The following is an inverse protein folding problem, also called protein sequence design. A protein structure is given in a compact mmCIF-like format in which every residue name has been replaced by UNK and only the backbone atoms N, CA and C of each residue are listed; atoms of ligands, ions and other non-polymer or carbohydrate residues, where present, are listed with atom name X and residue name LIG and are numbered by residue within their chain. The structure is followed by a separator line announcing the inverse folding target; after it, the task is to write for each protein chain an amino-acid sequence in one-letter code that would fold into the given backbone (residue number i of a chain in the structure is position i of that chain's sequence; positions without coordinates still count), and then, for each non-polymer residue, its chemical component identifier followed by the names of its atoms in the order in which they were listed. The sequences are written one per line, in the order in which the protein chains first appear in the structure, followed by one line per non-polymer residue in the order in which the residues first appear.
data_IF_339764848237
#
_entry.id   IF_339764848237
#
_cell.length_a   1.000
_cell.length_b   1.000
_cell.length_c   1.000
_cell.angle_alpha   90.00
_cell.angle_beta   90.00
_cell.angle_gamma   90.00
#
_symmetry.space_group_name_H-M   'P 1'
#
loop_
_entity.id
_entity.type
_entity.pdbx_description
1 polymer ?
#
# COMPACT_ATOMS: atom_id res chain seq x y z
N UNK A 1 -22.26 15.93 -26.30
CA UNK A 1 -22.06 14.66 -26.06
C UNK A 1 -22.58 13.55 -26.52
N UNK A 2 -23.80 13.65 -26.45
CA UNK A 2 -24.96 12.74 -26.28
C UNK A 2 -24.90 11.65 -27.50
N UNK A 3 -25.16 10.85 -27.11
CA UNK A 3 -25.23 9.32 -28.24
C UNK A 3 -24.20 9.00 -29.52
N UNK A 4 -22.44 9.20 -28.95
CA UNK A 4 -21.56 9.25 -30.14
C UNK A 4 -21.14 7.86 -29.59
N UNK A 5 -21.19 7.16 -28.70
CA UNK A 5 -20.58 5.90 -28.18
C UNK A 5 -21.70 4.95 -27.79
N UNK A 6 -21.80 3.94 -28.67
CA UNK A 6 -23.05 2.92 -27.70
C UNK A 6 -22.53 2.50 -26.90
N UNK A 7 -23.54 1.79 -26.15
CA UNK A 7 -23.26 1.51 -24.24
C UNK A 7 -24.05 0.36 -24.05
N UNK A 8 -23.41 -0.43 -22.94
CA UNK A 8 -24.58 -1.72 -22.02
C UNK A 8 -24.76 -1.27 -20.88
N UNK A 9 -25.71 -1.39 -19.65
CA UNK A 9 -25.78 -1.45 -18.78
C UNK A 9 -26.25 -2.95 -18.15
N UNK A 10 -25.39 -3.73 -17.19
CA UNK A 10 -25.75 -5.05 -17.04
C UNK A 10 -25.89 -4.69 -15.11
N UNK A 11 -26.96 -4.63 -14.74
CA UNK A 11 -27.43 -4.85 -13.53
C UNK A 11 -27.15 -6.67 -12.85
N UNK A 12 -26.49 -6.88 -12.10
CA UNK A 12 -25.98 -8.31 -11.19
C UNK A 12 -26.74 -8.14 -9.55
N UNK A 13 -27.83 -9.03 -9.68
CA UNK A 13 -28.69 -9.08 -8.39
C UNK A 13 -28.27 -10.31 -7.72
N UNK A 14 -27.52 -11.42 -8.17
CA UNK A 14 -27.27 -12.82 -7.80
C UNK A 14 -26.12 -13.00 -6.94
N UNK A 15 -25.26 -11.33 -6.91
CA UNK A 15 -24.75 -11.30 -5.45
C UNK A 15 -25.25 -10.93 -3.92
N UNK A 16 -23.91 -10.96 -3.18
CA UNK A 16 -24.26 -10.36 -2.08
C UNK A 16 -24.70 -8.88 -2.04
N UNK A 17 -24.16 -8.19 -3.13
CA UNK A 17 -23.71 -6.84 -3.35
C UNK A 17 -24.54 -6.64 -4.31
N UNK A 18 -25.49 -6.12 -4.89
CA UNK A 18 -26.17 -5.24 -5.72
C UNK A 18 -24.71 -4.51 -6.99
N UNK A 19 -24.71 -4.38 -7.98
CA UNK A 19 -23.79 -4.14 -8.77
C UNK A 19 -23.79 -3.60 -10.20
N UNK A 20 -23.86 -2.44 -10.54
CA UNK A 20 -24.04 -2.06 -12.05
C UNK A 20 -22.55 -2.33 -13.02
N UNK A 21 -22.77 -3.02 -13.93
CA UNK A 21 -21.81 -3.10 -15.29
C UNK A 21 -22.15 -1.91 -16.52
N UNK A 22 -21.35 -1.05 -16.06
CA UNK A 22 -21.42 0.00 -17.30
C UNK A 22 -20.33 -0.25 -18.64
N UNK A 23 -20.81 -0.97 -19.87
CA UNK A 23 -19.62 -1.35 -20.83
C UNK A 23 -19.92 0.05 -21.88
N UNK A 24 -18.96 1.06 -22.32
CA UNK A 24 -19.46 1.75 -23.05
C UNK A 24 -18.23 1.60 -24.46
N UNK A 25 -18.55 1.41 -25.82
CA UNK A 25 -17.85 1.15 -26.75
C UNK A 25 -16.69 2.37 -26.92
N UNK A 26 -15.42 1.91 -26.64
CA UNK A 26 -14.44 2.40 -27.21
C UNK A 26 -14.27 3.66 -28.54
N UNK A 27 -14.67 3.23 -29.50
CA UNK A 27 -15.02 3.64 -30.32
C UNK A 27 -16.20 4.37 -30.80
N UNK A 28 -16.05 5.59 -31.70
CA UNK A 28 -17.63 6.42 -32.01
C UNK A 28 -18.04 5.62 -32.89
N UNK A 29 -20.11 5.94 -32.55
CA UNK A 29 -20.51 5.08 -33.69
C UNK A 29 -20.22 5.33 -34.92
N UNK A 30 -19.83 6.38 -35.18
CA UNK A 30 -19.29 7.32 -36.54
C UNK A 30 -17.90 6.64 -36.88
N UNK A 31 -17.35 6.00 -36.50
CA UNK A 31 -15.73 4.94 -36.16
C UNK A 31 -14.73 6.59 -36.41
N UNK A 32 -15.12 7.48 -36.19
CA UNK A 32 -14.03 8.90 -36.42
C UNK A 32 -13.15 9.17 -35.19
N UNK A 33 -13.52 8.43 -33.98
CA UNK A 33 -12.55 8.94 -32.47
C UNK A 33 -12.79 8.23 -31.69
N UNK A 34 -11.51 7.70 -30.71
CA UNK A 34 -11.98 6.97 -29.43
C UNK A 34 -12.74 7.72 -28.37
N UNK A 35 -13.12 6.76 -27.78
CA UNK A 35 -13.98 7.91 -26.19
C UNK A 35 -12.40 8.87 -25.43
N UNK A 36 -12.70 9.66 -25.19
CA UNK A 36 -11.50 10.33 -24.38
C UNK A 36 -12.02 9.88 -22.65
N UNK A 37 -11.35 9.42 -22.20
CA UNK A 37 -11.06 9.27 -20.82
C UNK A 37 -10.24 10.11 -20.65
N UNK A 38 -11.23 11.42 -19.74
CA UNK A 38 -10.79 12.68 -19.26
C UNK A 38 -10.20 12.67 -17.60
N UNK A 39 -9.33 13.05 -17.24
CA UNK A 39 -8.96 13.10 -16.00
C UNK A 39 -10.02 13.14 -14.80
N UNK A 40 -9.80 11.72 -13.70
CA UNK A 40 -11.25 12.16 -12.73
C UNK A 40 -13.01 11.77 -13.37
N UNK A 41 -12.65 10.84 -15.09
CA UNK A 41 -13.90 10.79 -15.57
C UNK A 41 -14.71 9.61 -14.68
N UNK A 42 -13.94 8.95 -13.79
CA UNK A 42 -14.96 8.38 -12.69
C UNK A 42 -16.03 9.40 -11.46
N UNK A 43 -15.16 10.06 -11.22
CA UNK A 43 -16.07 11.30 -10.22
C UNK A 43 -17.09 11.86 -10.71
N UNK A 44 -16.81 11.99 -12.26
CA UNK A 44 -17.91 12.58 -12.78
C UNK A 44 -19.34 11.97 -13.14
N UNK A 45 -18.57 10.16 -13.54
CA UNK A 45 -19.91 9.34 -13.48
C UNK A 45 -20.71 9.31 -12.14
N UNK A 46 -19.38 9.10 -10.96
CA UNK A 46 -19.99 8.80 -9.39
C UNK A 46 -21.22 9.68 -9.30
N UNK A 47 -20.92 11.01 -9.57
CA UNK A 47 -21.74 12.81 -9.44
C UNK A 47 -23.24 12.52 -10.55
N UNK A 48 -23.01 11.91 -11.27
CA UNK A 48 -24.24 12.35 -12.30
C UNK A 48 -24.93 10.69 -11.49
N UNK A 49 -24.36 9.63 -10.89
CA UNK A 49 -25.30 8.36 -9.84
C UNK A 49 -25.74 8.91 -8.87
N UNK A 50 -25.51 9.90 -8.16
CA UNK A 50 -25.77 10.46 -7.12
C UNK A 50 -26.39 11.13 -7.55
N UNK A 51 -26.60 11.76 -8.15
CA UNK A 51 -27.75 12.57 -8.70
C UNK A 51 -29.00 11.71 -8.94
N UNK A 52 -28.98 10.60 -9.72
CA UNK A 52 -29.99 9.77 -9.85
C UNK A 52 -30.47 9.40 -8.60
N UNK A 53 -29.98 8.92 -7.93
CA UNK A 53 -30.16 8.35 -6.32
C UNK A 53 -30.73 9.30 -5.61
N UNK A 54 -30.05 10.54 -6.04
CA UNK A 54 -31.01 11.76 -4.88
C UNK A 54 -32.51 12.05 -5.39
N UNK A 55 -32.95 11.93 -6.87
CA UNK A 55 -34.44 12.24 -7.33
C UNK A 55 -35.29 10.94 -7.14
N UNK A 56 -34.24 9.69 -6.58
CA UNK A 56 -34.89 8.61 -6.41
C UNK A 56 -35.58 8.26 -4.67
N UNK A 57 -35.04 9.62 -4.09
CA UNK A 57 -34.79 9.26 -2.60
C UNK A 57 -34.16 8.09 -1.99
N UNK A 58 -32.78 7.72 -2.64
CA UNK A 58 -31.52 6.75 -2.43
C UNK A 58 -30.86 7.57 -1.45
N UNK A 59 -30.33 6.24 -0.72
CA UNK A 59 -29.19 6.88 0.29
C UNK A 59 -28.00 6.93 -0.93
N UNK A 60 -27.40 8.45 -0.65
CA UNK A 60 -25.64 8.60 -0.96
C UNK A 60 -24.95 8.26 -0.19
N UNK A 61 -23.64 7.84 -0.86
CA UNK A 61 -22.44 7.48 -0.24
C UNK A 61 -21.66 8.96 0.42
N UNK A 62 -21.52 9.54 1.31
CA UNK A 62 -20.72 10.40 2.13
C UNK A 62 -19.57 10.42 1.77
N UNK A 63 -18.44 10.78 0.31
CA UNK A 63 -16.74 10.89 0.43
C UNK A 63 -16.18 11.52 1.30
N UNK A 64 -15.62 10.19 2.13
CA UNK A 64 -14.84 10.50 2.83
C UNK A 64 -13.60 10.55 2.78
N UNK A 65 -12.82 11.53 3.68
CA UNK A 65 -11.43 11.85 3.05
C UNK A 65 -10.52 10.69 3.59
N UNK A 66 -9.15 10.17 2.38
CA UNK A 66 -8.92 9.11 2.75
C UNK A 66 -8.04 8.77 4.01
N UNK A 67 -8.25 9.75 4.99
CA UNK A 67 -7.49 9.58 6.47
C UNK A 67 -8.40 8.84 7.36
N UNK A 68 -9.71 9.31 7.20
CA UNK A 68 -10.85 8.84 7.77
C UNK A 68 -11.61 7.43 7.08
N UNK A 69 -11.41 7.10 5.85
CA UNK A 69 -11.86 5.55 5.62
C UNK A 69 -11.26 4.31 6.39
N UNK A 70 -12.06 4.22 6.77
CA UNK A 70 -11.72 2.50 7.36
C UNK A 70 -11.68 1.61 6.49
N UNK A 71 -10.34 0.92 6.90
CA UNK A 71 -9.98 -0.14 6.30
C UNK A 71 -10.79 -1.36 6.05
N UNK A 72 -11.34 -1.79 5.49
CA UNK A 72 -12.07 -3.12 6.10
C UNK A 72 -11.42 -4.73 5.85
N UNK A 73 -10.43 -4.45 5.89
CA UNK A 73 -9.24 -5.19 5.87
C UNK A 73 -8.30 -4.87 7.03
N UNK A 74 -8.14 -5.36 7.96
CA UNK A 74 -6.85 -5.34 8.91
C UNK A 74 -6.25 -6.45 8.34
N UNK A 75 -4.87 -6.20 7.68
CA UNK A 75 -4.06 -7.77 6.91
C UNK A 75 -2.70 -7.55 8.34
N UNK A 76 -2.53 -8.65 8.58
CA UNK A 76 -1.77 -8.81 10.17
C UNK A 76 -0.37 -8.09 9.58
N UNK A 77 0.07 -7.18 9.97
CA UNK A 77 1.72 -6.77 9.80
C UNK A 77 2.86 -7.75 9.82
N UNK A 78 3.20 -7.92 8.09
CA UNK A 78 3.91 -9.01 7.67
C UNK A 78 5.33 -8.25 8.69
N UNK A 79 6.15 -8.99 9.16
CA UNK A 79 7.38 -9.19 9.95
C UNK A 79 8.21 -8.38 8.44
N UNK A 80 8.98 -7.36 8.90
CA UNK A 80 9.49 -6.97 7.79
C UNK A 80 10.80 -7.17 8.35
N UNK A 81 11.99 -7.09 7.29
CA UNK A 81 13.25 -7.80 7.65
C UNK A 81 13.90 -6.43 9.03
N UNK A 82 13.28 -5.42 8.92
CA UNK A 82 14.07 -4.22 10.03
C UNK A 82 13.55 -4.78 11.35
N UNK A 83 12.21 -5.12 11.20
CA UNK A 83 11.71 -5.69 12.60
C UNK A 83 12.77 -6.61 12.88
N UNK A 84 12.65 -7.91 12.01
CA UNK A 84 13.79 -8.82 12.60
C UNK A 84 14.94 -8.47 12.82
N UNK A 85 15.89 -7.74 12.22
CA UNK A 85 17.07 -6.80 12.43
C UNK A 85 16.64 -6.55 13.88
N UNK A 86 16.11 -5.52 13.88
CA UNK A 86 15.35 -4.94 15.44
C UNK A 86 15.15 -5.93 16.79
N UNK A 87 14.82 -6.84 16.35
CA UNK A 87 14.58 -8.11 17.53
C UNK A 87 15.88 -8.75 17.69
N UNK A 88 16.36 -8.93 16.44
CA UNK A 88 17.78 -9.28 16.36
C UNK A 88 19.05 -8.77 17.54
N UNK A 89 18.70 -7.19 17.60
CA UNK A 89 19.74 -6.72 18.33
C UNK A 89 19.15 -6.08 19.71
N UNK A 90 18.27 -6.36 20.10
CA UNK A 90 17.39 -6.18 21.17
C UNK A 90 17.32 -7.30 22.17
N UNK A 91 17.63 -8.37 21.75
CA UNK A 91 17.98 -10.43 21.94
C UNK A 91 19.47 -9.69 22.06
N UNK A 92 20.22 -9.26 22.07
CA UNK A 92 21.67 -8.89 22.06
C UNK A 92 22.02 -8.25 23.27
N UNK A 93 21.70 -7.19 23.10
CA UNK A 93 21.24 -5.95 24.07
C UNK A 93 20.84 -6.60 25.53
N UNK A 94 20.10 -7.38 25.22
CA UNK A 94 19.17 -7.88 26.62
C UNK A 94 20.90 -8.70 26.99
N UNK A 95 21.45 -9.30 26.76
CA UNK A 95 22.44 -10.65 27.13
C UNK A 95 23.56 -9.38 27.48
N UNK A 96 24.31 -7.81 26.96
CA UNK A 96 24.73 -6.90 27.35
C UNK A 96 26.27 -7.56 27.14
N UNK A 97 26.43 -7.44 26.10
CA UNK A 97 27.72 -7.45 25.45
C UNK A 97 29.14 -6.89 26.13
N UNK A 98 29.94 -7.49 26.59
CA UNK A 98 30.86 -6.59 26.79
C UNK A 98 31.80 -5.77 25.99
N UNK A 99 31.84 -6.29 25.08
CA UNK A 99 32.28 -5.04 23.61
C UNK A 99 31.65 -5.16 22.54
N UNK A 100 31.71 -3.90 21.99
CA UNK A 100 31.24 -4.15 20.49
C UNK A 100 31.80 -5.21 19.35
N UNK A 101 33.01 -5.64 19.77
CA UNK A 101 33.39 -7.23 18.71
C UNK A 101 32.06 -8.07 18.96
N UNK A 102 31.98 -8.56 19.94
CA UNK A 102 31.35 -9.34 20.80
C UNK A 102 29.71 -9.27 20.07
N UNK A 103 29.14 -8.38 20.34
CA UNK A 103 28.27 -8.27 19.89
C UNK A 103 27.65 -8.03 18.01
N UNK A 104 29.06 -7.73 17.36
CA UNK A 104 28.81 -8.04 15.96
C UNK A 104 29.17 -9.20 15.71
N UNK A 105 30.19 -10.10 16.58
CA UNK A 105 29.76 -11.61 16.54
C UNK A 105 28.74 -12.31 16.66
N UNK A 106 27.84 -12.08 17.65
CA UNK A 106 27.00 -12.21 17.98
C UNK A 106 25.64 -12.46 17.10
N UNK A 107 25.90 -11.31 16.44
CA UNK A 107 24.95 -11.25 15.28
C UNK A 107 25.28 -12.05 13.89
N UNK A 108 26.18 -11.79 13.92
CA UNK A 108 27.04 -12.74 12.79
C UNK A 108 26.58 -13.96 12.50
N UNK A 109 26.62 -14.41 14.23
CA UNK A 109 26.28 -16.42 14.40
C UNK A 109 24.64 -16.51 14.30
N UNK A 110 24.15 -15.19 14.36
CA UNK A 110 22.62 -15.17 13.95
C UNK A 110 22.29 -15.24 12.35
N UNK A 111 23.06 -15.23 11.48
CA UNK A 111 23.37 -14.97 10.97
C UNK A 111 23.29 -13.43 9.84
N UNK A 112 23.12 -12.44 10.41
CA UNK A 112 23.85 -11.34 10.02
C UNK A 112 24.92 -11.14 9.59
N UNK A 113 25.28 -10.43 8.46
CA UNK A 113 26.74 -9.79 7.55
C UNK A 113 26.81 -8.20 8.31
N UNK A 114 27.75 -8.02 9.29
CA UNK A 114 28.06 -6.70 9.30
C UNK A 114 28.99 -5.87 8.57
N UNK A 115 28.74 -4.92 8.06
CA UNK A 115 29.61 -4.13 7.28
C UNK A 115 29.97 -3.06 8.27
N UNK A 116 31.33 -2.82 8.21
CA UNK A 116 32.25 -1.47 8.98
C UNK A 116 32.55 -0.52 7.53
N UNK A 117 32.51 0.63 8.18
CA UNK A 117 32.39 1.67 7.38
C UNK A 117 31.80 3.24 8.31
N UNK A 118 31.88 4.33 7.42
CA UNK A 118 31.34 5.20 8.13
C UNK A 118 29.90 5.48 8.71
N UNK A 119 28.97 4.58 7.80
CA UNK A 119 27.67 4.08 8.36
C UNK A 119 27.55 2.68 8.40
N UNK A 120 27.54 2.24 10.13
CA UNK A 120 27.59 0.80 9.92
C UNK A 120 26.07 -0.15 9.33
N UNK A 121 25.95 -0.78 9.05
CA UNK A 121 25.25 -1.27 8.39
C UNK A 121 25.01 -3.02 8.83
N UNK A 122 23.44 -3.15 8.53
CA UNK A 122 23.19 -5.11 8.46
C UNK A 122 22.64 -5.52 7.60
N UNK A 123 23.20 -6.76 7.34
CA UNK A 123 22.26 -7.47 6.26
C UNK A 123 22.05 -9.17 6.31
N UNK A 124 20.75 -9.16 6.49
CA UNK A 124 20.30 -11.01 6.89
C UNK A 124 20.62 -11.92 5.73
N UNK A 125 20.44 -13.03 5.73
CA UNK A 125 21.22 -13.87 4.98
C UNK A 125 20.45 -13.97 3.95
N UNK A 126 18.96 -13.66 3.58
CA UNK A 126 18.27 -13.52 2.19
C UNK A 126 17.61 -11.75 2.25
N UNK A 127 18.65 -11.20 2.33
CA UNK A 127 18.84 -9.12 2.24
C UNK A 127 18.90 -8.91 1.16
N UNK A 128 18.85 -8.48 0.10
CA UNK A 128 19.71 -8.14 -0.88
C UNK A 128 20.25 -6.72 -0.46
N UNK A 129 20.03 -6.21 0.22
CA UNK A 129 20.25 -4.41 0.39
C UNK A 129 20.40 -4.76 1.93
N UNK A 130 21.95 -4.05 2.44
CA UNK A 130 22.16 -3.61 3.68
C UNK A 130 20.98 -2.78 4.33
N UNK A 131 21.06 -2.78 5.79
CA UNK A 131 19.89 -1.89 6.74
C UNK A 131 21.13 -0.80 7.70
N UNK A 132 21.35 0.82 7.49
CA UNK A 132 21.99 1.07 8.38
C UNK A 132 21.14 1.48 9.64
N UNK A 133 22.40 1.11 10.52
CA UNK A 133 22.03 1.52 12.26
C UNK A 133 20.85 2.75 12.28
N UNK A 134 21.57 4.35 11.69
CA UNK A 134 20.96 5.20 11.97
C UNK A 134 19.35 4.98 11.36
N UNK A 135 18.94 4.16 10.19
CA UNK A 135 17.60 4.37 9.97
C UNK A 135 16.62 3.62 10.65
N UNK A 136 17.12 2.93 11.69
CA UNK A 136 16.55 1.88 12.84
C UNK A 136 15.72 2.57 13.91
N UNK A 137 16.17 3.73 13.83
CA UNK A 137 15.31 4.83 15.07
C UNK A 137 16.83 5.15 15.71
N UNK A 138 16.42 5.89 16.94
CA UNK A 138 17.19 6.64 17.54
C UNK A 138 17.99 5.76 19.08
N UNK A 139 17.27 4.79 18.98
CA UNK A 139 17.84 3.64 20.35
C UNK A 139 18.73 2.61 19.09
N UNK A 140 19.02 2.43 18.08
CA UNK A 140 19.62 1.45 17.26
C UNK A 140 20.94 2.19 16.63
N UNK A 141 21.35 3.36 16.91
CA UNK A 141 22.46 4.59 16.28
C UNK A 141 23.60 4.36 17.35
N UNK A 142 24.75 4.27 16.49
CA UNK A 142 25.61 3.93 17.34
C UNK A 142 26.19 5.49 18.06
N UNK A 143 25.83 5.96 18.91
CA UNK A 143 26.26 6.81 20.53
C UNK A 143 27.59 6.95 20.10
N UNK A 144 28.52 7.86 19.67
CA UNK A 144 29.90 7.31 21.10
C UNK A 144 30.06 8.81 21.37
#
# INVERSE_FOLDING_TARGET
MKGKHAFIVATHIDKARIHNHIIYNSTSVDCSRKFNNFFLSGLAVQKLSDRVFAEYGLSIITPKPYRERQKRTVFPKKRTQRDELCEAIDSVLKEKPKSFENFVQTLADMGFEFKDGKQPAFKGKDQKRFIRLRSLGEGYSKKF
#
